data_IF_447606085421
#
_entry.id   IF_447606085421
#
_cell.length_a   1.000
_cell.length_b   1.000
_cell.length_c   1.000
_cell.angle_alpha   90.00
_cell.angle_beta   90.00
_cell.angle_gamma   90.00
#
_symmetry.space_group_name_H-M   'P 1'
#
loop_
_entity.id
_entity.type
_entity.pdbx_description
1 polymer ?
#
# COMPACT_ATOMS: atom_id res chain seq x y z
N UNK A 1 1.26 16.82 11.66
CA UNK A 1 1.04 17.70 10.26
C UNK A 1 1.99 18.66 9.85
N UNK A 2 2.94 18.84 8.84
CA UNK A 2 3.61 19.49 8.62
C UNK A 2 3.21 20.28 7.50
N UNK A 3 3.70 21.99 7.49
CA UNK A 3 3.32 22.80 6.45
C UNK A 3 4.67 23.45 6.13
N UNK A 4 5.08 23.38 5.05
CA UNK A 4 6.75 23.72 4.61
C UNK A 4 6.08 24.48 3.32
N UNK A 5 6.61 25.78 3.90
CA UNK A 5 6.94 27.03 2.71
C UNK A 5 8.10 26.59 1.86
N UNK A 6 8.04 26.37 0.35
CA UNK A 6 9.18 26.33 -0.54
C UNK A 6 9.65 27.91 -0.82
N UNK A 7 10.59 28.07 -1.17
CA UNK A 7 11.11 29.37 -1.51
C UNK A 7 12.99 29.36 -2.08
N UNK A 8 12.98 29.47 -3.30
CA UNK A 8 14.31 29.67 -3.96
C UNK A 8 15.46 28.82 -3.21
N UNK A 9 15.20 27.13 -3.28
CA UNK A 9 15.34 26.04 -3.33
C UNK A 9 15.39 25.60 -1.99
N UNK A 10 15.09 26.77 -1.23
CA UNK A 10 15.14 26.31 0.77
C UNK A 10 13.34 26.12 1.00
N UNK A 11 13.11 25.07 2.54
CA UNK A 11 12.07 25.00 2.80
C UNK A 11 12.08 25.46 4.10
N UNK A 12 11.10 25.81 4.55
CA UNK A 12 10.79 26.92 5.80
C UNK A 12 9.88 26.00 6.21
N UNK A 13 10.10 25.61 7.55
CA UNK A 13 9.22 24.85 8.13
C UNK A 13 8.07 25.84 9.28
N UNK A 14 6.36 26.19 8.69
CA UNK A 14 5.50 27.25 9.29
C UNK A 14 5.04 26.46 9.82
N UNK A 15 4.31 25.40 9.99
CA UNK A 15 3.71 24.24 11.07
C UNK A 15 4.09 23.29 11.13
N UNK A 16 4.45 22.77 12.45
CA UNK A 16 4.80 21.17 13.11
C UNK A 16 3.91 20.85 13.86
N UNK A 17 2.86 20.07 14.10
CA UNK A 17 1.83 19.84 14.63
C UNK A 17 2.22 18.39 15.20
N UNK A 18 1.74 17.92 16.07
CA UNK A 18 1.99 16.86 16.48
C UNK A 18 0.80 16.04 17.53
N UNK A 19 -0.24 15.33 17.47
CA UNK A 19 -1.55 14.53 18.11
C UNK A 19 -2.33 15.77 18.24
N UNK A 20 -2.03 17.21 18.54
CA UNK A 20 -2.91 18.22 19.11
C UNK A 20 -2.39 19.47 18.36
N UNK A 21 -3.24 20.79 18.22
CA UNK A 21 -2.87 21.73 17.82
C UNK A 21 -3.76 22.88 18.78
N UNK A 22 -3.63 23.86 19.52
CA UNK A 22 -4.22 24.81 20.07
C UNK A 22 -5.32 24.55 21.04
N UNK A 23 -4.81 22.98 21.53
CA UNK A 23 -5.82 22.43 22.53
C UNK A 23 -6.58 21.59 21.66
N UNK A 24 -6.75 21.38 20.47
CA UNK A 24 -7.83 20.50 19.81
C UNK A 24 -6.92 19.66 19.27
N UNK A 25 -7.67 18.20 19.50
CA UNK A 25 -6.92 17.25 18.70
C UNK A 25 -6.48 17.19 16.73
N UNK A 26 -5.48 16.57 16.44
CA UNK A 26 -5.51 16.71 15.11
C UNK A 26 -6.13 15.47 14.52
N UNK A 27 -7.22 15.49 13.76
CA UNK A 27 -8.26 14.46 13.00
C UNK A 27 -8.36 15.08 11.34
N UNK A 28 -8.54 14.45 10.41
CA UNK A 28 -8.66 14.70 9.05
C UNK A 28 -9.15 15.96 8.50
N UNK A 29 -10.09 16.16 9.17
CA UNK A 29 -10.63 17.68 8.73
C UNK A 29 -9.92 19.26 8.85
N UNK A 30 -8.84 18.78 9.61
CA UNK A 30 -7.71 19.52 9.85
C UNK A 30 -6.93 19.41 8.69
N UNK A 31 -6.81 18.89 8.28
CA UNK A 31 -5.83 18.66 7.18
C UNK A 31 -6.29 18.88 6.35
N UNK A 32 -7.64 18.77 5.98
CA UNK A 32 -8.86 19.42 4.94
C UNK A 32 -8.80 21.14 5.07
N UNK A 33 -9.07 21.62 6.15
CA UNK A 33 -9.05 22.88 6.55
C UNK A 33 -7.83 23.53 6.32
N UNK A 34 -6.42 22.80 6.92
CA UNK A 34 -5.43 23.43 5.99
C UNK A 34 -4.65 23.49 4.56
N UNK A 35 -4.95 22.25 3.63
CA UNK A 35 -5.25 22.60 2.40
C UNK A 35 -6.11 23.60 1.61
N UNK A 36 -7.30 24.15 2.79
CA UNK A 36 -7.74 25.47 2.07
C UNK A 36 -7.89 26.67 2.57
N UNK A 37 -6.27 26.55 3.70
CA UNK A 37 -6.19 27.54 4.23
C UNK A 37 -7.41 27.97 4.99
N UNK A 38 -7.68 27.29 5.82
CA UNK A 38 -9.02 28.09 6.59
C UNK A 38 -8.71 28.08 8.10
N UNK A 39 -7.26 27.02 8.61
CA UNK A 39 -6.73 27.29 9.57
C UNK A 39 -5.92 27.65 9.94
N UNK A 40 -4.81 27.85 9.50
CA UNK A 40 -3.85 29.16 9.67
C UNK A 40 -4.17 29.97 8.65
N UNK A 41 -3.15 31.11 9.34
CA UNK A 41 -3.30 32.15 8.30
C UNK A 41 -1.56 32.27 7.85
N UNK A 42 -1.85 32.25 6.64
CA UNK A 42 -0.25 31.92 6.01
C UNK A 42 -0.39 33.76 4.87
N UNK A 43 -1.36 34.39 5.35
CA UNK A 43 -1.37 35.60 4.18
C UNK A 43 -1.31 35.45 2.90
N UNK A 44 -1.03 35.42 1.67
CA UNK A 44 -1.32 35.43 0.53
C UNK A 44 -0.76 33.70 -0.20
N UNK A 45 -0.12 33.37 0.72
CA UNK A 45 0.51 31.93 0.71
C UNK A 45 -1.15 30.78 0.15
N UNK A 46 -0.67 30.10 -0.52
CA UNK A 46 -1.18 29.11 -1.02
C UNK A 46 -0.66 27.60 -1.00
N UNK A 47 -1.49 26.64 -0.15
CA UNK A 47 -1.54 25.11 0.04
C UNK A 47 -0.99 24.63 -1.47
N UNK A 48 0.22 25.00 -2.15
CA UNK A 48 0.23 24.12 -3.49
C UNK A 48 0.47 22.62 -3.87
N UNK A 49 0.73 22.14 -2.49
CA UNK A 49 0.63 20.86 -2.94
C UNK A 49 0.35 19.94 -1.87
N UNK A 50 0.03 18.67 -1.06
CA UNK A 50 -0.19 17.58 -0.21
C UNK A 50 0.71 16.85 -0.64
N UNK A 51 0.97 15.96 0.46
CA UNK A 51 2.07 14.64 0.70
C UNK A 51 2.08 13.85 1.98
N UNK A 52 1.59 12.81 1.96
CA UNK A 52 1.41 11.84 2.77
C UNK A 52 3.19 10.79 3.42
N UNK A 53 3.30 11.65 4.62
CA UNK A 53 4.62 11.01 4.97
C UNK A 53 4.78 9.85 5.34
N UNK A 54 4.08 8.85 4.87
CA UNK A 54 4.31 7.08 5.12
C UNK A 54 3.42 6.52 3.82
N UNK A 55 4.25 5.18 3.73
CA UNK A 55 4.11 4.10 2.58
C UNK A 55 2.76 4.50 2.32
N UNK A 56 2.26 4.47 1.40
CA UNK A 56 0.67 4.54 1.20
C UNK A 56 0.13 4.14 -0.30
N UNK A 57 -0.74 3.63 -0.12
CA UNK A 57 -1.18 3.05 -1.57
C UNK A 57 -0.36 1.07 -2.24
N UNK A 58 -1.32 0.97 -2.44
CA UNK A 58 -0.85 -0.40 -2.81
C UNK A 58 -0.82 -0.31 -4.63
N UNK A 59 0.37 -1.11 -4.78
CA UNK A 59 0.75 -1.16 -6.34
C UNK A 59 -0.72 -1.83 -6.93
N UNK A 60 -1.43 -1.60 -8.26
CA UNK A 60 -2.56 -1.63 -8.51
C UNK A 60 -2.88 -3.42 -8.96
N UNK A 61 -1.16 -4.10 -9.55
CA UNK A 61 -1.38 -5.43 -9.13
C UNK A 61 -1.78 -6.25 -8.01
N UNK A 62 -0.94 -5.56 -6.99
CA UNK A 62 -1.24 -6.19 -5.88
C UNK A 62 -2.86 -6.01 -4.94
N UNK A 63 -3.41 -4.94 -5.53
CA UNK A 63 -5.10 -4.97 -5.42
C UNK A 63 -5.75 -5.86 -5.88
N UNK A 64 -5.38 -6.25 -6.93
CA UNK A 64 -6.37 -7.18 -8.01
C UNK A 64 -6.01 -8.27 -7.63
N UNK A 65 -4.71 -8.91 -7.24
CA UNK A 65 -4.51 -10.30 -6.24
C UNK A 65 -5.09 -10.42 -4.89
N UNK A 66 -5.38 -9.48 -4.26
CA UNK A 66 -5.92 -9.12 -2.92
C UNK A 66 -7.65 -9.77 -3.47
N UNK A 67 -8.32 -8.74 -4.28
CA UNK A 67 -9.60 -8.54 -4.59
C UNK A 67 -9.67 -10.33 -5.26
N UNK A 68 -8.52 -10.89 -5.79
CA UNK A 68 -9.09 -12.17 -6.52
C UNK A 68 -9.03 -13.11 -5.56
N UNK A 69 -8.27 -13.28 -4.64
CA UNK A 69 -7.93 -13.84 -3.29
C UNK A 69 -9.39 -13.91 -2.28
N UNK A 70 -9.95 -12.77 -2.72
CA UNK A 70 -11.07 -12.43 -1.66
C UNK A 70 -12.37 -13.01 -2.53
N UNK A 71 -12.46 -13.09 -3.44
CA UNK A 71 -13.11 -13.80 -4.49
C UNK A 71 -12.54 -15.30 -4.21
N UNK A 72 -11.88 -16.43 -3.90
CA UNK A 72 -11.56 -17.29 -4.24
C UNK A 72 -10.80 -17.75 -5.74
N UNK A 73 -10.67 -16.96 -6.17
CA UNK A 73 -9.93 -16.83 -7.51
C UNK A 73 -8.47 -16.86 -7.18
N UNK A 74 -7.66 -17.93 -8.76
CA UNK A 74 -6.57 -18.05 -8.43
C UNK A 74 -5.49 -16.46 -9.01
N UNK A 75 -4.67 -16.34 -8.43
CA UNK A 75 -3.68 -15.15 -8.24
C UNK A 75 -3.58 -14.53 -9.68
N UNK A 76 -3.87 -12.99 -10.15
CA UNK A 76 -4.14 -12.81 -11.42
C UNK A 76 -2.39 -12.02 -12.48
N UNK A 77 -1.62 -13.44 -12.19
CA UNK A 77 -0.58 -13.64 -12.83
C UNK A 77 -0.12 -15.02 -13.20
N UNK A 78 0.66 -15.51 -14.44
CA UNK A 78 1.46 -16.29 -13.93
C UNK A 78 2.53 -16.55 -13.57
N UNK A 79 2.58 -17.74 -13.35
CA UNK A 79 3.95 -18.25 -12.09
C UNK A 79 5.40 -17.77 -12.71
N UNK A 80 5.95 -17.73 -14.15
CA UNK A 80 6.72 -17.10 -14.75
C UNK A 80 6.71 -15.26 -15.04
N UNK A 81 5.96 -14.69 -14.44
CA UNK A 81 5.67 -13.64 -14.54
C UNK A 81 6.41 -12.93 -13.23
N UNK A 82 7.42 -11.21 -13.32
CA UNK A 82 8.15 -11.07 -12.50
C UNK A 82 7.00 -10.09 -11.13
N UNK A 83 7.60 -10.55 -10.31
CA UNK A 83 6.67 -10.19 -8.78
C UNK A 83 7.02 -8.63 -8.66
N UNK A 84 8.14 -7.99 -9.27
CA UNK A 84 8.48 -6.77 -9.18
C UNK A 84 6.92 -5.68 -9.39
N UNK A 85 6.18 -5.20 -10.33
CA UNK A 85 4.65 -5.11 -10.29
C UNK A 85 3.91 -5.63 -8.67
N UNK A 86 3.93 -6.29 -8.18
CA UNK A 86 3.40 -6.63 -6.65
C UNK A 86 3.82 -5.98 -5.67
N UNK A 87 4.92 -5.70 -5.79
CA UNK A 87 5.89 -4.87 -4.82
C UNK A 87 5.75 -3.92 -4.48
N UNK A 88 5.89 -3.01 -5.75
CA UNK A 88 6.55 -1.68 -5.77
C UNK A 88 5.16 -0.58 -6.80
N UNK A 89 4.92 0.62 -6.25
CA UNK A 89 4.34 1.25 -7.41
C UNK A 89 4.63 1.90 -8.30
N UNK A 90 4.56 2.52 -9.72
CA UNK A 90 4.99 3.10 -10.38
C UNK A 90 5.25 4.12 -10.04
N UNK A 91 4.88 5.19 -8.74
CA UNK A 91 6.30 5.89 -8.54
C UNK A 91 7.35 5.65 -7.25
N UNK A 92 7.43 4.27 -6.84
CA UNK A 92 8.34 3.81 -6.31
C UNK A 92 9.55 3.85 -7.23
N UNK A 93 9.35 2.98 -8.25
CA UNK A 93 10.14 2.60 -9.99
C UNK A 93 10.60 3.82 -10.67
N UNK A 94 9.90 5.06 -10.40
CA UNK A 94 10.21 6.28 -10.77
C UNK A 94 11.38 7.06 -9.90
N UNK A 95 10.80 6.80 -9.13
CA UNK A 95 11.90 7.61 -7.79
C UNK A 95 13.46 6.66 -7.65
N UNK A 96 13.23 5.05 -8.04
CA UNK A 96 14.36 4.53 -8.41
C UNK A 96 14.98 4.97 -9.14
N UNK A 97 14.51 5.03 -10.49
CA UNK A 97 15.30 4.82 -11.68
C UNK A 97 15.47 6.57 -11.80
N UNK A 98 15.14 7.58 -11.60
CA UNK A 98 15.58 9.31 -11.10
C UNK A 98 16.69 9.15 -10.09
N UNK A 99 16.51 8.98 -9.39
CA UNK A 99 17.54 8.78 -7.72
C UNK A 99 18.65 7.95 -6.90
N UNK A 100 18.19 6.58 -7.56
CA UNK A 100 19.45 5.07 -7.24
C UNK A 100 18.44 5.04 -5.76
N UNK A 101 17.33 5.38 -5.28
CA UNK A 101 17.20 5.13 -3.90
C UNK A 101 15.96 4.45 -3.85
N UNK A 102 15.85 3.35 -3.83
CA UNK A 102 14.71 2.42 -3.66
C UNK A 102 13.40 2.61 -2.65
N UNK A 103 12.66 2.91 -2.72
CA UNK A 103 11.18 3.19 -1.70
C UNK A 103 10.98 1.71 -1.12
N UNK A 104 10.60 2.42 -0.30
CA UNK A 104 9.69 0.71 0.80
C UNK A 104 8.87 0.27 0.02
N UNK A 105 8.81 -0.90 -0.16
CA UNK A 105 7.17 -1.85 -0.17
C UNK A 105 6.40 -2.08 0.50
N UNK A 106 5.17 -1.25 0.20
CA UNK A 106 4.40 -0.67 0.53
C UNK A 106 2.87 -2.26 1.03
N UNK A 107 3.05 -2.58 -0.66
CA UNK A 107 2.69 -4.49 -0.36
C UNK A 107 3.68 -5.09 0.57
N UNK A 108 4.73 -5.30 0.28
CA UNK A 108 5.71 -6.83 0.87
C UNK A 108 6.33 -6.48 1.99
N UNK A 109 6.08 -4.89 2.50
CA UNK A 109 6.89 -4.65 3.53
C UNK A 109 7.09 -6.06 4.62
N UNK A 110 6.56 -6.51 5.25
CA UNK A 110 6.35 -7.41 6.11
C UNK A 110 5.78 -9.18 5.80
N UNK A 111 4.80 -9.21 4.97
CA UNK A 111 4.25 -10.45 4.60
C UNK A 111 3.86 -10.86 3.84
N UNK A 112 3.49 -10.05 2.89
CA UNK A 112 2.72 -10.19 0.96
C UNK A 112 3.82 -10.95 0.56
N UNK A 113 5.33 -11.09 1.07
CA UNK A 113 6.67 -11.85 0.03
C UNK A 113 5.73 -13.36 0.05
N UNK A 114 5.44 -13.65 1.66
CA UNK A 114 5.11 -14.88 1.46
C UNK A 114 4.01 -15.45 0.96
N UNK A 115 2.93 -14.76 1.05
CA UNK A 115 1.78 -14.49 0.33
C UNK A 115 2.18 -15.10 -1.17
N UNK A 116 2.94 -14.27 -1.73
CA UNK A 116 2.94 -14.03 -3.18
C UNK A 116 4.19 -15.34 -3.80
N UNK A 117 4.96 -16.07 -2.75
CA UNK A 117 5.16 -16.87 -2.50
C UNK A 117 4.69 -18.03 -2.57
N UNK A 118 3.81 -17.77 -1.67
CA UNK A 118 2.55 -19.46 -1.63
C UNK A 118 2.04 -19.75 -2.74
N UNK A 119 1.75 -18.71 -4.09
CA UNK A 119 0.94 -18.63 -5.12
C UNK A 119 1.57 -19.80 -5.76
N UNK A 120 2.90 -19.84 -5.61
CA UNK A 120 3.89 -21.35 -6.14
C UNK A 120 3.20 -22.47 -5.68
N UNK A 121 2.56 -22.70 -4.77
CA UNK A 121 2.28 -23.74 -3.87
C UNK A 121 0.16 -24.13 -3.69
N UNK A 122 -0.25 -23.13 -4.42
CA UNK A 122 -1.78 -23.79 -4.59
C UNK A 122 -1.91 -24.66 -5.33
N UNK A 123 -0.97 -24.97 -6.17
CA UNK A 123 -0.94 -26.84 -6.83
C UNK A 123 -1.77 -27.66 -5.98
N UNK A 124 -2.21 -27.69 -4.83
CA UNK A 124 -2.56 -28.69 -4.21
C UNK A 124 -4.19 -28.24 -3.50
N UNK A 125 -4.84 -27.16 -3.77
CA UNK A 125 -6.22 -27.21 -3.68
C UNK A 125 -6.86 -27.40 -4.74
N UNK A 126 -6.85 -28.75 -5.05
CA UNK A 126 -7.69 -29.72 -5.68
C UNK A 126 -8.92 -30.22 -4.29
N UNK A 127 -10.38 -29.74 -4.55
CA UNK A 127 -11.01 -29.58 -3.51
C UNK A 127 -11.73 -31.51 -3.87
N UNK A 128 -11.08 -31.92 -2.62
CA UNK A 128 -11.01 -33.53 -2.16
C UNK A 128 -12.42 -34.02 -2.75
N UNK A 129 -12.16 -34.46 -3.60
CA UNK A 129 -13.79 -35.12 -4.16
C UNK A 129 -13.46 -36.66 -3.43
N UNK A 130 -14.12 -36.70 -2.58
CA UNK A 130 -14.18 -37.96 -1.68
C UNK A 130 -13.26 -39.58 -1.93
N UNK A 131 -12.31 -39.19 -1.28
CA UNK A 131 -11.67 -40.82 -1.16
C UNK A 131 -12.75 -41.57 -0.27
N UNK A 132 -13.78 -41.70 -0.23
CA UNK A 132 -14.17 -42.81 0.21
C UNK A 132 -13.86 -44.14 -0.10
N UNK A 133 -13.05 -45.12 0.93
CA UNK A 133 -12.40 -46.19 0.68
C UNK A 133 -13.83 -46.89 0.72
N UNK A 134 -14.08 -47.73 0.03
CA UNK A 134 -14.79 -48.63 -0.20
C UNK A 134 -14.51 -50.10 0.64
N UNK A 135 -14.38 -50.34 1.78
CA UNK A 135 -14.48 -51.29 2.65
C UNK A 135 -15.34 -52.39 1.95
N UNK A 136 -15.00 -53.26 1.10
CA UNK A 136 -15.79 -54.43 0.45
C UNK A 136 -15.76 -55.46 1.52
N UNK A 137 -16.84 -56.26 1.81
CA UNK A 137 -16.67 -57.35 3.00
C UNK A 137 -16.03 -58.67 2.76
N UNK A 138 -15.13 -58.64 3.72
CA UNK A 138 -13.97 -59.38 4.02
C UNK A 138 -14.52 -61.35 3.19
N UNK A 139 -14.08 -61.89 2.74
CA UNK A 139 -14.26 -63.05 1.92
C UNK A 139 -14.80 -64.34 3.27
N UNK A 140 -15.57 -64.94 3.12
CA UNK A 140 -15.76 -66.58 3.98
C UNK A 140 -15.17 -67.34 4.36
#
# INVERSE_FOLDING_TARGET
MCVVEWSDGTGRIRVLSRGRDRGTELHDKFLVAAMRNLWFDFGDLKIAKAAIDAPFGWPEPFVDAVVAHQRGQGWPSGMDNPRAPFERRATDRFVHDRCGKTPFSVSADKIAYLAMSARCSSLSFAPARGLERSIGPAPR
#
